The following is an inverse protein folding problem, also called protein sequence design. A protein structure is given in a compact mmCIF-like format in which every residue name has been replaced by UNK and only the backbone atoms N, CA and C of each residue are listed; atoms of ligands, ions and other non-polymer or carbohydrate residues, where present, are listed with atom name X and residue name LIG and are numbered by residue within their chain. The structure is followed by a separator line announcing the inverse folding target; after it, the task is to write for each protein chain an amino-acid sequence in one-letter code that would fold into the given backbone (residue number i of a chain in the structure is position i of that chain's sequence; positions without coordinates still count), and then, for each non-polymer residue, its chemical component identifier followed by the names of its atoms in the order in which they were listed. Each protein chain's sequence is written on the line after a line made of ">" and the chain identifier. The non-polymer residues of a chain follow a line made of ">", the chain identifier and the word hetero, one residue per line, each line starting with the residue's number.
data_IF_375984410253
#
_entry.id   IF_375984410253
#
_cell.length_a   1.000
_cell.length_b   1.000
_cell.length_c   1.000
_cell.angle_alpha   90.00
_cell.angle_beta   90.00
_cell.angle_gamma   90.00
#
_symmetry.space_group_name_H-M   'P 1'
#
loop_
_entity.id
_entity.type
_entity.pdbx_description
1 polymer ?
#
# COMPACT_ATOMS: atom_id res chain seq x y z
N UNK A 1 -41.70 -17.74 -57.71
CA UNK A 1 -41.26 -19.28 -56.39
C UNK A 1 -39.96 -18.67 -55.90
N UNK A 2 -40.18 -17.73 -54.45
CA UNK A 2 -39.53 -17.73 -54.10
C UNK A 2 -39.46 -18.07 -52.51
N UNK A 3 -38.82 -19.21 -52.50
CA UNK A 3 -38.83 -19.72 -50.99
C UNK A 3 -38.11 -18.95 -49.99
N UNK A 4 -38.70 -19.01 -48.52
CA UNK A 4 -38.90 -18.50 -47.20
C UNK A 4 -36.98 -18.16 -46.84
N UNK A 5 -36.38 -17.42 -46.28
CA UNK A 5 -34.86 -17.08 -46.04
C UNK A 5 -34.39 -18.56 -45.30
N UNK A 6 -33.51 -19.05 -45.63
CA UNK A 6 -32.72 -20.04 -44.79
C UNK A 6 -32.27 -19.45 -43.24
N UNK A 7 -32.77 -19.65 -42.37
CA UNK A 7 -32.37 -19.82 -41.36
C UNK A 7 -31.24 -20.15 -40.95
N UNK A 8 -30.79 -21.01 -41.60
CA UNK A 8 -29.95 -21.71 -41.14
C UNK A 8 -28.52 -20.64 -41.58
N UNK A 9 -28.44 -19.97 -42.42
CA UNK A 9 -27.64 -18.62 -43.01
C UNK A 9 -27.65 -17.91 -41.66
N UNK A 10 -28.72 -17.15 -40.88
CA UNK A 10 -28.87 -16.22 -39.80
C UNK A 10 -28.10 -16.75 -38.53
N UNK A 11 -28.50 -18.54 -38.27
CA UNK A 11 -27.46 -19.22 -37.04
C UNK A 11 -26.36 -18.96 -37.13
N UNK A 12 -25.64 -19.34 -38.45
CA UNK A 12 -24.26 -19.25 -38.65
C UNK A 12 -23.44 -17.94 -38.44
N UNK A 13 -24.04 -16.90 -38.68
CA UNK A 13 -23.58 -15.31 -38.81
C UNK A 13 -24.07 -15.18 -36.54
N UNK A 14 -24.85 -15.14 -36.14
CA UNK A 14 -24.99 -15.33 -34.57
C UNK A 14 -23.61 -15.89 -34.47
N UNK A 15 -23.48 -17.28 -34.41
CA UNK A 15 -21.97 -17.75 -34.25
C UNK A 15 -20.83 -17.32 -34.42
N UNK A 16 -20.70 -16.68 -35.13
CA UNK A 16 -19.09 -15.38 -35.29
C UNK A 16 -19.31 -13.98 -34.97
N UNK A 17 -20.11 -13.84 -34.64
CA UNK A 17 -19.97 -12.45 -33.38
C UNK A 17 -19.16 -12.58 -32.58
N UNK A 18 -18.27 -11.84 -32.44
CA UNK A 18 -16.93 -12.42 -31.88
C UNK A 18 -17.22 -12.37 -30.40
N UNK A 19 -17.41 -13.39 -29.47
CA UNK A 19 -17.46 -13.08 -27.83
C UNK A 19 -16.21 -12.04 -27.81
N UNK A 20 -17.07 -10.81 -27.92
CA UNK A 20 -16.60 -9.53 -27.23
C UNK A 20 -16.51 -9.90 -25.59
N UNK A 21 -15.83 -10.87 -24.91
CA UNK A 21 -15.79 -9.98 -23.85
C UNK A 21 -15.39 -8.92 -23.61
N UNK A 22 -16.31 -7.89 -23.27
CA UNK A 22 -16.19 -6.52 -22.66
C UNK A 22 -15.20 -6.74 -21.57
N UNK A 23 -13.73 -6.50 -22.41
CA UNK A 23 -12.81 -5.85 -21.95
C UNK A 23 -13.52 -4.46 -22.08
N UNK A 24 -13.71 -3.74 -20.25
CA UNK A 24 -14.18 -2.84 -20.29
C UNK A 24 -12.60 -2.28 -20.70
N UNK A 25 -13.19 -0.84 -21.69
CA UNK A 25 -12.79 -0.39 -22.47
C UNK A 25 -11.95 0.67 -21.27
N UNK A 26 -10.66 0.43 -20.58
CA UNK A 26 -10.07 0.41 -19.12
C UNK A 26 -10.07 2.53 -19.23
N UNK A 27 -10.76 2.69 -18.40
CA UNK A 27 -11.50 4.43 -18.57
C UNK A 27 -9.73 4.88 -18.71
N UNK A 28 -9.98 5.85 -20.05
CA UNK A 28 -8.37 6.28 -20.25
C UNK A 28 -7.81 6.96 -19.42
N UNK A 29 -6.85 6.34 -18.29
CA UNK A 29 -6.68 6.71 -17.53
C UNK A 29 -5.62 7.70 -17.73
N UNK A 30 -5.98 9.22 -17.40
CA UNK A 30 -5.11 10.85 -17.71
C UNK A 30 -3.91 10.46 -17.03
N UNK A 31 -2.62 11.04 -17.54
CA UNK A 31 -1.45 11.44 -17.45
C UNK A 31 -1.44 11.61 -15.95
N UNK A 32 -2.40 12.71 -15.69
CA UNK A 32 -2.50 13.29 -14.45
C UNK A 32 -2.92 12.49 -12.81
N UNK A 33 -3.67 11.51 -13.46
CA UNK A 33 -4.32 10.65 -12.57
C UNK A 33 -3.56 9.71 -12.14
N UNK A 34 -2.47 9.12 -13.44
CA UNK A 34 -1.61 7.98 -13.64
C UNK A 34 -0.38 8.85 -12.73
N UNK A 35 0.06 10.30 -12.31
CA UNK A 35 1.00 10.74 -11.75
C UNK A 35 0.86 10.65 -10.43
N UNK A 36 -0.55 10.82 -9.91
CA UNK A 36 -0.97 11.31 -8.75
C UNK A 36 -0.70 10.14 -8.39
N UNK A 37 -1.43 8.45 -8.62
CA UNK A 37 -1.49 7.47 -7.84
C UNK A 37 0.02 6.65 -8.31
N UNK A 38 1.23 7.39 -8.75
CA UNK A 38 2.21 7.04 -8.72
C UNK A 38 2.80 7.68 -7.44
N UNK A 39 2.89 9.06 -7.58
CA UNK A 39 3.04 9.67 -6.15
C UNK A 39 2.71 9.17 -4.94
N UNK A 40 1.81 8.62 -4.87
CA UNK A 40 1.07 8.04 -3.50
C UNK A 40 1.27 6.82 -3.21
N UNK A 41 1.58 6.36 -4.36
CA UNK A 41 2.03 4.65 -3.98
C UNK A 41 3.89 4.64 -3.53
N UNK A 42 4.31 5.59 -4.24
CA UNK A 42 5.82 5.97 -3.77
C UNK A 42 5.69 6.64 -2.15
N UNK A 43 4.91 7.45 -2.03
CA UNK A 43 4.91 7.92 -0.66
C UNK A 43 4.67 6.83 0.73
N UNK A 44 3.83 6.01 0.44
CA UNK A 44 3.55 4.64 1.37
C UNK A 44 4.57 3.85 0.96
N UNK A 45 5.36 3.50 -0.08
CA UNK A 45 6.55 2.80 0.01
C UNK A 45 7.47 3.58 0.82
N UNK A 46 8.41 4.72 0.95
CA UNK A 46 9.06 5.55 1.19
C UNK A 46 8.75 5.52 2.42
N UNK A 47 7.55 6.21 3.05
CA UNK A 47 7.22 6.23 4.27
C UNK A 47 7.56 4.89 5.26
N UNK A 48 6.84 3.44 4.52
CA UNK A 48 7.20 2.40 5.41
C UNK A 48 8.37 1.80 5.65
N UNK A 49 9.49 2.68 4.56
CA UNK A 49 10.75 2.02 4.21
C UNK A 49 11.84 3.09 5.36
N UNK A 50 11.03 4.39 5.45
CA UNK A 50 12.03 5.18 5.92
C UNK A 50 11.80 4.94 7.92
N UNK A 51 10.44 4.62 8.51
CA UNK A 51 10.08 3.57 9.68
C UNK A 51 10.29 3.04 10.10
N UNK A 52 10.08 1.53 9.33
CA UNK A 52 10.32 0.36 9.35
C UNK A 52 12.29 -0.16 9.75
N UNK A 53 12.75 0.75 8.92
CA UNK A 53 14.55 -0.01 8.63
C UNK A 53 15.42 0.59 9.79
N UNK A 54 15.10 2.38 10.61
CA UNK A 54 15.49 2.69 11.48
C UNK A 54 14.76 1.97 12.71
N UNK A 55 13.84 1.87 12.81
CA UNK A 55 13.41 0.82 14.11
C UNK A 55 13.59 -0.06 14.31
N UNK A 56 13.57 -0.92 12.97
CA UNK A 56 14.29 -2.51 13.17
C UNK A 56 15.85 -2.21 13.18
N UNK A 57 16.27 -1.33 13.26
CA UNK A 57 17.82 -1.55 13.30
C UNK A 57 18.63 -0.77 14.76
N UNK A 58 17.46 -0.25 15.10
CA UNK A 58 17.39 0.60 16.78
C UNK A 58 17.68 -0.94 17.74
N UNK A 59 15.68 -1.64 17.39
CA UNK A 59 15.30 -2.53 18.16
C UNK A 59 16.78 -4.23 18.18
N UNK A 60 17.43 -4.04 17.03
CA UNK A 60 18.49 -5.65 16.69
C UNK A 60 19.47 -4.77 17.57
N UNK A 61 19.26 -3.30 18.05
CA UNK A 61 20.98 -2.62 18.55
C UNK A 61 22.28 -2.23 17.48
N UNK A 62 21.57 -2.06 16.30
CA UNK A 62 22.65 -1.90 15.82
C UNK A 62 22.30 -0.43 15.10
N UNK A 63 21.60 0.48 15.64
CA UNK A 63 21.61 2.03 15.92
C UNK A 63 21.17 2.53 17.14
N UNK A 64 22.36 3.16 17.45
CA UNK A 64 22.35 4.44 18.57
C UNK A 64 21.57 5.27 18.71
N UNK A 65 21.38 5.71 20.05
CA UNK A 65 20.51 7.30 20.21
C UNK A 65 21.11 8.65 19.65
N UNK A 66 22.82 8.44 19.10
CA UNK A 66 23.15 9.48 18.50
C UNK A 66 22.85 9.35 16.88
N UNK A 67 22.51 8.43 15.69
CA UNK A 67 22.29 8.07 14.97
C UNK A 67 21.01 8.99 14.51
N UNK A 68 20.67 9.01 12.97
CA UNK A 68 19.96 10.00 12.68
C UNK A 68 18.27 9.89 12.61
N UNK A 69 18.32 8.38 12.90
CA UNK A 69 16.76 7.87 12.54
C UNK A 69 16.41 6.91 13.79
N UNK A 70 14.98 6.58 13.39
CA UNK A 70 14.21 6.07 14.76
C UNK A 70 13.26 6.73 15.81
N UNK A 71 12.55 6.21 16.74
CA UNK A 71 11.55 7.25 17.86
C UNK A 71 12.16 7.83 18.46
N UNK A 72 12.45 9.17 18.55
CA UNK A 72 13.11 9.60 20.05
C UNK A 72 11.91 10.42 20.87
N UNK A 73 12.37 10.16 21.75
CA UNK A 73 11.33 10.51 23.19
C UNK A 73 12.25 11.02 24.37
N UNK A 74 11.70 11.75 25.42
CA UNK A 74 12.40 11.68 26.64
C UNK A 74 12.94 10.75 26.84
N UNK A 75 12.36 9.20 27.19
CA UNK A 75 12.48 8.41 27.49
C UNK A 75 13.39 7.52 26.70
N UNK A 76 12.87 6.94 25.38
CA UNK A 76 14.02 6.56 24.73
C UNK A 76 15.78 6.89 24.89
N UNK A 77 15.70 8.38 24.85
CA UNK A 77 16.71 9.01 24.76
C UNK A 77 17.84 8.70 26.19
N UNK A 78 17.25 8.11 26.95
CA UNK A 78 17.62 8.07 28.57
C UNK A 78 18.92 7.21 29.04
N UNK A 79 18.74 6.32 28.01
CA UNK A 79 20.21 5.69 27.91
C UNK A 79 20.06 4.60 26.72
N UNK A 80 21.23 3.85 26.26
CA UNK A 80 21.40 2.89 25.07
C UNK A 80 20.47 1.92 25.47
N UNK A 81 19.78 1.27 26.88
CA UNK A 81 19.17 0.29 26.67
C UNK A 81 17.75 0.55 26.83
N UNK A 82 17.23 1.82 27.24
CA UNK A 82 15.70 2.24 27.15
C UNK A 82 15.65 2.87 25.54
N UNK A 83 16.45 3.07 25.03
CA UNK A 83 16.45 2.77 23.63
C UNK A 83 16.32 1.98 22.99
N UNK A 84 17.09 1.04 22.88
CA UNK A 84 16.71 -0.63 22.63
C UNK A 84 15.32 -1.17 22.72
N UNK A 85 15.01 -1.19 24.38
CA UNK A 85 14.03 -1.68 24.72
C UNK A 85 12.47 -0.68 24.45
N UNK A 86 12.69 0.48 24.06
CA UNK A 86 11.40 0.99 23.28
C UNK A 86 11.04 0.93 21.64
N UNK A 87 12.37 0.86 20.92
CA UNK A 87 12.07 -0.08 20.04
C UNK A 87 11.82 -1.78 19.60
N UNK A 88 12.29 -1.93 20.19
CA UNK A 88 11.60 -3.43 20.39
C UNK A 88 10.22 -3.54 20.64
N UNK A 89 9.52 -2.51 21.98
CA UNK A 89 8.28 -2.53 22.08
C UNK A 89 7.68 -1.90 20.41
N UNK A 90 8.15 -0.90 19.94
CA UNK A 90 7.27 -0.42 18.63
C UNK A 90 7.81 -1.33 17.58
N UNK A 91 8.08 -2.47 17.56
CA UNK A 91 8.48 -3.62 16.66
C UNK A 91 6.98 -3.90 16.63
N UNK A 92 6.02 -4.45 17.84
CA UNK A 92 4.61 -4.83 17.47
C UNK A 92 3.70 -4.35 16.45
N UNK A 93 3.68 -3.22 16.26
CA UNK A 93 3.23 -2.28 14.94
C UNK A 93 3.61 -2.46 13.63
N UNK A 94 5.41 -1.92 13.96
CA UNK A 94 6.52 -1.55 12.86
C UNK A 94 5.97 -2.75 12.01
N UNK A 95 6.34 -4.27 12.81
CA UNK A 95 6.90 -5.37 11.87
C UNK A 95 5.55 -5.37 10.87
N UNK A 96 4.45 -5.47 10.96
CA UNK A 96 3.72 -5.31 10.06
C UNK A 96 3.29 -4.26 8.64
N UNK A 97 4.41 -2.98 8.92
CA UNK A 97 4.39 -1.96 7.99
C UNK A 97 4.62 -3.12 6.32
N UNK A 98 5.70 -3.81 6.61
CA UNK A 98 6.34 -4.48 4.86
C UNK A 98 5.01 -5.38 4.42
N UNK A 99 4.66 -5.63 4.98
CA UNK A 99 3.13 -6.83 4.09
C UNK A 99 1.95 -5.46 4.24
N UNK A 100 2.21 -4.57 4.63
CA UNK A 100 0.81 -3.76 4.23
C UNK A 100 1.44 -2.52 3.12
N UNK A 101 2.48 -2.21 2.77
CA UNK A 101 3.22 -1.62 1.76
C UNK A 101 2.73 -2.24 0.43
N UNK A 102 3.19 -3.84 0.51
CA UNK A 102 2.89 -4.54 -0.33
C UNK A 102 1.28 -4.95 -0.61
N UNK A 103 0.12 -5.56 0.62
CA UNK A 103 -1.15 -5.28 0.54
C UNK A 103 -1.41 -3.66 -0.44
N UNK A 104 -1.34 -2.46 -0.06
CA UNK A 104 -1.65 -1.44 -0.48
C UNK A 104 -0.99 -1.04 -1.82
N UNK A 105 0.10 -1.68 -2.45
CA UNK A 105 0.90 -1.06 -3.55
C UNK A 105 -0.19 -1.96 -4.18
N UNK A 106 -0.60 -3.65 -4.13
CA UNK A 106 -0.93 -4.61 -5.50
C UNK A 106 -2.44 -4.35 -5.08
N UNK A 107 -3.02 -3.96 -4.06
CA UNK A 107 -4.74 -3.71 -3.77
C UNK A 107 -4.66 -2.65 -4.69
N UNK A 108 -4.00 -1.45 -4.48
CA UNK A 108 -3.91 -0.33 -5.64
C UNK A 108 -4.12 0.11 -6.69
N UNK A 109 -2.74 -1.18 -7.56
CA UNK A 109 -2.95 -2.04 -9.09
C UNK A 109 -4.37 -2.21 -9.32
N UNK A 110 -4.38 -3.50 -8.41
CA UNK A 110 -5.70 -4.62 -9.07
C UNK A 110 -6.56 -3.19 -8.88
N UNK A 111 -7.17 -2.39 -7.32
CA UNK A 111 -8.29 -1.78 -7.64
C UNK A 111 -8.54 -0.47 -8.75
N UNK A 112 -7.23 0.03 -9.47
CA UNK A 112 -7.28 0.65 -10.53
C UNK A 112 -7.36 -0.03 -11.85
N UNK A 113 -7.21 -1.26 -12.04
CA UNK A 113 -7.81 -2.16 -13.33
C UNK A 113 -8.68 -2.33 -13.00
N UNK A 114 -9.70 -2.30 -12.18
CA UNK A 114 -10.67 -3.39 -12.12
C UNK A 114 -11.67 -1.63 -11.97
N UNK A 115 -11.20 -1.19 -11.01
CA UNK A 115 -12.41 -0.05 -10.29
C UNK A 115 -11.96 1.07 -11.28
N UNK A 116 -11.15 1.30 -11.17
CA UNK A 116 -10.41 2.69 -11.97
C UNK A 116 -9.67 3.29 -11.27
N UNK A 117 -9.11 4.48 -11.36
CA UNK A 117 -8.20 5.38 -10.68
C UNK A 117 -8.95 5.85 -9.06
N UNK A 118 -10.25 6.22 -9.21
CA UNK A 118 -11.04 6.20 -7.90
C UNK A 118 -10.18 5.68 -6.72
N UNK A 119 -10.87 4.52 -6.99
CA UNK A 119 -10.38 3.07 -6.27
C UNK A 119 -9.00 2.87 -5.81
N UNK A 120 -8.19 3.12 -6.85
CA UNK A 120 -6.70 3.15 -6.45
C UNK A 120 -6.10 4.05 -5.47
N UNK A 121 -6.78 5.24 -5.49
CA UNK A 121 -6.72 6.52 -4.56
C UNK A 121 -7.05 6.32 -3.36
N UNK A 122 -8.14 5.68 -3.18
CA UNK A 122 -8.96 4.99 -1.71
C UNK A 122 -8.10 4.23 -1.12
N UNK A 123 -7.43 3.20 -1.83
CA UNK A 123 -6.69 2.10 -1.31
C UNK A 123 -5.61 2.71 -0.75
N UNK A 124 -4.72 3.73 -1.49
CA UNK A 124 -3.58 4.21 -1.20
C UNK A 124 -3.55 5.51 -0.54
N UNK A 125 -4.68 6.13 -0.29
CA UNK A 125 -4.73 6.79 0.84
C UNK A 125 -5.38 5.65 2.29
N UNK A 126 -6.11 4.73 2.43
CA UNK A 126 -6.30 4.29 2.94
C UNK A 126 -5.41 3.52 3.91
N UNK A 127 -4.22 2.83 3.05
CA UNK A 127 -2.88 2.37 3.43
C UNK A 127 -1.91 3.49 4.22
N UNK A 128 -2.19 4.76 3.51
CA UNK A 128 -0.94 5.97 4.32
C UNK A 128 -1.59 5.99 5.78
N UNK A 129 -2.84 6.38 5.35
CA UNK A 129 -4.04 6.26 7.45
C UNK A 129 -3.31 5.17 8.29
N UNK A 130 -3.04 3.63 7.88
CA UNK A 130 -2.48 2.85 8.24
C UNK A 130 -1.06 3.00 8.71
N UNK A 131 -0.55 3.36 8.20
CA UNK A 131 0.99 3.73 8.72
C UNK A 131 1.05 4.96 9.11
N UNK A 132 0.39 5.83 9.33
CA UNK A 132 0.18 6.94 10.03
C UNK A 132 -0.01 6.16 11.55
N UNK A 133 -1.38 5.73 11.62
CA UNK A 133 -1.63 5.37 12.73
C UNK A 133 -0.81 4.07 13.12
N UNK A 134 -0.24 3.38 12.86
CA UNK A 134 1.20 2.46 13.25
C UNK A 134 1.78 3.44 13.59
N UNK A 135 2.62 4.21 12.92
CA UNK A 135 3.79 5.19 13.60
C UNK A 135 3.39 6.08 15.05
N UNK A 136 2.10 6.15 14.78
CA UNK A 136 1.81 7.21 16.50
C UNK A 136 1.65 5.74 17.27
N UNK A 137 0.72 4.91 17.38
CA UNK A 137 0.87 3.86 17.98
C UNK A 137 2.49 3.38 18.55
N UNK A 138 3.57 3.08 17.94
CA UNK A 138 4.69 2.38 17.81
C UNK A 138 5.62 3.50 19.16
N UNK A 139 5.11 5.20 18.54
CA UNK A 139 5.71 5.98 19.21
C UNK A 139 5.13 6.43 20.88
N UNK A 140 3.91 5.93 21.04
CA UNK A 140 3.19 5.39 22.52
C UNK A 140 3.89 4.23 23.09
N UNK A 141 3.99 3.13 22.43
CA UNK A 141 4.64 2.10 23.10
C UNK A 141 6.48 2.24 23.53
N UNK A 142 7.13 2.94 22.47
CA UNK A 142 8.15 3.08 22.30
C UNK A 142 8.52 4.02 24.07
N UNK A 143 7.44 5.33 24.12
CA UNK A 143 7.60 6.08 24.64
C UNK A 143 7.06 5.11 26.53
N UNK A 144 6.17 4.53 26.11
CA UNK A 144 5.77 3.82 27.76
C UNK A 144 7.08 2.43 28.45
N UNK A 145 7.45 2.06 26.90
CA UNK A 145 8.31 1.00 27.25
C UNK A 145 9.57 1.65 27.86
N UNK A 146 10.09 2.60 27.35
CA UNK A 146 11.53 3.13 28.02
C UNK A 146 11.31 4.01 28.70
N UNK A 147 10.29 3.93 29.82
CA UNK A 147 9.97 4.45 30.93
C UNK A 147 10.55 4.12 32.47
#
# INVERSE_FOLDING_TARGET
>A
MTGPPDASAAAVSAAAAPLALGVPEAPGLGLGALAGLLVLFVAVVALGVVVHRPIKAAADGRLGPEDGGGIRTSATLRSPEAWQLGHQAAMIYVRAMPVIMVLVVLGGIAGTLWGGAMVGFAVGLVGLAIEVFIIAMARIFAHIAAR
#
